data_IF_622548293288
#
_entry.id   IF_622548293288
#
_cell.length_a   1.000
_cell.length_b   1.000
_cell.length_c   1.000
_cell.angle_alpha   90.00
_cell.angle_beta   90.00
_cell.angle_gamma   90.00
#
_symmetry.space_group_name_H-M   'P 1'
#
loop_
_entity.id
_entity.type
_entity.pdbx_description
1 polymer ?
#
# COMPACT_ATOMS: atom_id res chain seq x y z
N UNK A 1 4.40 3.84 -4.24
CA UNK A 1 3.66 4.81 -3.85
C UNK A 1 1.85 3.99 -3.86
N UNK A 2 1.72 3.12 -4.12
CA UNK A 2 0.50 2.76 -4.68
C UNK A 2 -0.09 2.98 -5.25
N UNK A 3 -0.07 3.74 -6.69
CA UNK A 3 -0.80 4.86 -7.88
C UNK A 3 -1.40 2.98 -8.54
N UNK A 4 -1.96 3.52 -9.14
CA UNK A 4 -3.19 2.53 -10.49
C UNK A 4 -2.17 2.23 -11.48
N UNK A 5 -1.57 1.33 -12.39
CA UNK A 5 -1.08 1.29 -13.33
C UNK A 5 -1.08 2.26 -14.19
N UNK A 6 -2.78 2.37 -14.57
CA UNK A 6 -2.87 3.09 -15.31
C UNK A 6 -3.10 4.77 -15.63
N UNK A 7 -2.91 4.87 -14.12
CA UNK A 7 -3.01 6.32 -13.70
C UNK A 7 -1.21 6.61 -14.24
N UNK A 8 -0.59 5.53 -13.83
CA UNK A 8 1.04 5.95 -14.10
C UNK A 8 1.53 6.02 -15.96
N UNK A 9 1.20 5.53 -16.59
CA UNK A 9 0.54 5.57 -18.10
C UNK A 9 0.11 7.05 -18.56
N UNK A 10 -1.13 7.54 -17.93
CA UNK A 10 -1.68 8.86 -18.08
C UNK A 10 -0.43 9.58 -17.26
N UNK A 11 -0.25 9.87 -16.26
CA UNK A 11 0.71 10.64 -16.00
C UNK A 11 1.52 11.22 -17.08
N UNK A 12 2.60 9.96 -17.36
CA UNK A 12 3.54 10.18 -18.25
C UNK A 12 3.20 10.69 -19.70
N UNK A 13 1.90 10.36 -20.31
CA UNK A 13 1.07 10.94 -21.58
C UNK A 13 1.05 12.36 -21.33
N UNK A 14 0.72 12.51 -20.25
CA UNK A 14 -0.17 14.46 -19.89
C UNK A 14 1.71 15.13 -20.23
N UNK A 15 2.76 14.47 -18.79
CA UNK A 15 3.95 14.77 -19.70
C UNK A 15 4.61 15.01 -21.36
N UNK A 16 4.57 13.85 -21.94
CA UNK A 16 4.53 14.07 -23.09
C UNK A 16 3.74 14.74 -24.47
N UNK A 17 2.48 15.23 -23.99
CA UNK A 17 1.50 16.08 -24.71
C UNK A 17 2.20 17.55 -24.32
N UNK A 18 2.30 17.57 -23.08
CA UNK A 18 2.20 19.15 -21.98
C UNK A 18 4.29 19.81 -23.25
N UNK A 19 4.97 18.50 -23.03
CA UNK A 19 6.41 19.13 -23.74
C UNK A 19 6.15 18.83 -25.29
N UNK A 20 5.15 18.55 -26.28
CA UNK A 20 4.97 18.88 -27.61
C UNK A 20 5.54 17.19 -28.06
N UNK A 21 5.69 16.49 -27.17
CA UNK A 21 6.50 15.27 -27.81
C UNK A 21 4.98 14.37 -28.49
N UNK A 22 5.11 14.54 -29.60
CA UNK A 22 4.35 13.58 -30.22
C UNK A 22 4.49 12.24 -30.25
N UNK A 23 3.37 11.05 -30.12
CA UNK A 23 3.70 9.12 -30.90
C UNK A 23 4.65 8.98 -29.58
N UNK A 24 4.62 9.83 -28.48
CA UNK A 24 5.43 8.81 -27.40
C UNK A 24 4.21 6.92 -27.10
N UNK A 25 5.34 6.48 -27.08
CA UNK A 25 4.36 5.07 -26.43
C UNK A 25 4.46 4.27 -25.23
N UNK A 26 3.83 4.68 -24.12
CA UNK A 26 4.17 4.15 -22.31
C UNK A 26 3.66 2.75 -22.40
N UNK A 27 4.29 1.96 -21.70
CA UNK A 27 3.49 0.80 -21.16
C UNK A 27 4.12 0.52 -20.12
N UNK A 28 3.24 0.35 -19.05
CA UNK A 28 3.46 0.52 -17.49
C UNK A 28 2.61 -1.51 -17.19
N UNK A 29 3.44 -1.97 -16.04
CA UNK A 29 3.27 -3.00 -15.50
C UNK A 29 3.42 -2.68 -14.33
N UNK A 30 2.99 -3.32 -12.96
CA UNK A 30 3.73 -3.22 -11.24
C UNK A 30 5.09 -3.42 -11.23
N UNK A 31 5.76 -4.13 -11.95
CA UNK A 31 7.10 -4.30 -11.84
C UNK A 31 8.10 -3.43 -12.75
N UNK A 32 7.72 -3.04 -13.63
CA UNK A 32 8.34 -2.32 -14.82
C UNK A 32 7.58 -1.04 -15.90
N UNK A 33 8.56 0.06 -16.23
CA UNK A 33 7.96 0.87 -17.02
C UNK A 33 8.67 1.40 -18.53
N UNK A 34 8.45 1.40 -19.46
CA UNK A 34 8.96 1.01 -20.91
C UNK A 34 8.34 2.54 -21.32
N UNK A 35 9.23 3.51 -21.63
CA UNK A 35 8.85 4.75 -22.45
C UNK A 35 9.45 4.37 -23.05
N UNK A 36 8.70 4.72 -24.98
CA UNK A 36 9.30 5.25 -26.44
C UNK A 36 9.20 6.51 -26.80
N UNK A 37 10.01 7.36 -27.17
CA UNK A 37 9.73 8.17 -27.40
C UNK A 37 10.31 8.46 -29.05
N UNK A 38 10.70 9.50 -30.34
CA UNK A 38 10.59 9.99 -31.22
C UNK A 38 11.93 10.57 -30.79
N UNK A 39 13.23 9.78 -31.13
CA UNK A 39 14.66 11.07 -30.85
C UNK A 39 14.89 12.28 -32.04
N UNK A 40 15.34 12.88 -31.89
CA UNK A 40 15.76 13.98 -33.35
C UNK A 40 16.67 13.58 -34.41
N UNK A 41 16.67 12.30 -34.70
CA UNK A 41 17.25 11.61 -35.90
C UNK A 41 16.15 11.00 -36.28
N UNK A 42 14.89 11.10 -35.94
CA UNK A 42 13.97 9.87 -36.31
C UNK A 42 14.07 8.22 -35.97
N UNK A 43 14.72 8.17 -34.55
CA UNK A 43 14.87 6.15 -34.49
C UNK A 43 14.37 6.90 -33.07
N UNK A 44 13.28 5.99 -32.74
CA UNK A 44 13.05 6.32 -31.55
C UNK A 44 14.06 5.35 -30.10
N UNK A 45 13.94 6.20 -28.99
CA UNK A 45 14.61 6.01 -28.22
C UNK A 45 13.84 5.18 -26.95
N UNK A 46 13.94 4.45 -26.52
CA UNK A 46 13.31 3.63 -25.14
C UNK A 46 14.21 3.60 -24.09
N UNK A 47 13.85 3.87 -23.08
CA UNK A 47 13.62 3.47 -21.61
C UNK A 47 13.31 2.55 -21.08
N UNK A 48 13.71 1.65 -20.59
CA UNK A 48 13.14 0.55 -19.29
C UNK A 48 13.25 0.95 -17.96
N UNK A 49 12.72 1.19 -16.92
CA UNK A 49 13.06 1.48 -15.84
C UNK A 49 12.29 0.09 -14.88
N UNK A 50 12.95 -0.31 -13.99
CA UNK A 50 12.51 -1.70 -13.00
C UNK A 50 12.34 -0.99 -11.86
N UNK A 51 11.11 -1.54 -11.42
CA UNK A 51 10.14 -0.65 -10.24
C UNK A 51 10.67 -2.36 -9.18
N UNK A 52 11.48 -2.17 -8.05
CA UNK A 52 11.91 -3.04 -7.28
C UNK A 52 11.18 -3.31 -6.17
N UNK A 53 10.55 -2.32 -5.62
CA UNK A 53 9.41 -2.04 -4.26
C UNK A 53 8.69 -1.52 -4.56
N UNK A 54 7.51 -1.75 -4.11
CA UNK A 54 6.34 -1.06 -4.30
C UNK A 54 5.50 -0.76 -2.44
N UNK A 55 5.94 0.42 -2.36
CA UNK A 55 5.09 0.42 -1.11
C UNK A 55 4.01 1.63 -1.21
N UNK A 56 2.82 1.30 -0.11
CA UNK A 56 1.80 2.56 -0.61
C UNK A 56 1.96 3.38 0.63
N UNK A 57 2.15 4.60 0.30
CA UNK A 57 2.59 6.13 0.39
C UNK A 57 1.71 7.23 0.27
N UNK A 58 0.79 6.95 0.55
CA UNK A 58 -0.76 7.98 0.03
C UNK A 58 -0.20 9.54 -0.17
N UNK A 59 0.38 9.99 0.83
CA UNK A 59 0.82 11.39 1.55
C UNK A 59 1.95 11.68 -0.12
N UNK A 60 3.05 10.90 -0.08
CA UNK A 60 4.02 10.68 -1.60
C UNK A 60 3.00 10.69 -2.82
N UNK A 61 2.05 9.86 -2.95
CA UNK A 61 1.07 9.84 -4.25
C UNK A 61 0.49 11.23 -4.58
N UNK A 62 -0.14 11.49 -3.63
CA UNK A 62 -0.87 13.25 -3.35
C UNK A 62 0.16 14.28 -3.99
N UNK A 63 1.42 14.38 -3.51
CA UNK A 63 2.31 15.05 -3.89
C UNK A 63 2.95 14.78 -5.24
N UNK A 64 3.17 13.84 -5.25
CA UNK A 64 3.73 13.65 -7.01
C UNK A 64 2.28 13.69 -7.69
N UNK A 65 1.46 13.61 -7.54
CA UNK A 65 -0.17 14.23 -8.39
C UNK A 65 -0.20 15.47 -8.87
N UNK A 66 0.00 16.49 -7.56
CA UNK A 66 0.11 17.71 -7.95
C UNK A 66 1.41 18.20 -8.55
N UNK A 67 2.37 17.18 -8.37
CA UNK A 67 3.52 17.64 -9.69
C UNK A 67 3.24 17.14 -10.30
N UNK A 68 2.97 16.26 -10.67
CA UNK A 68 2.31 16.12 -12.44
C UNK A 68 1.77 16.86 -13.27
N UNK A 69 0.33 17.90 -12.26
CA UNK A 69 -0.72 18.83 -12.55
C UNK A 69 0.12 20.21 -12.92
N UNK A 70 1.43 20.52 -11.81
CA UNK A 70 2.22 21.45 -11.96
C UNK A 70 2.93 21.41 -12.78
N UNK A 71 3.74 20.56 -13.46
CA UNK A 71 4.39 20.40 -14.14
C UNK A 71 3.95 20.94 -15.83
N UNK A 72 2.30 20.22 -16.16
CA UNK A 72 2.01 20.47 -16.94
C UNK A 72 1.03 21.68 -17.59
N UNK A 73 1.15 22.43 -16.35
CA UNK A 73 0.75 23.88 -16.19
C UNK A 73 1.94 24.84 -16.42
N UNK A 74 3.07 24.15 -16.06
CA UNK A 74 4.19 24.97 -16.72
C UNK A 74 5.15 24.89 -17.29
N UNK A 75 5.62 23.30 -17.81
CA UNK A 75 6.77 23.21 -18.64
C UNK A 75 7.89 23.30 -18.14
N UNK A 76 7.97 23.40 -16.59
CA UNK A 76 9.58 23.30 -16.05
C UNK A 76 10.37 23.04 -16.87
N UNK A 77 11.78 23.18 -16.54
CA UNK A 77 13.15 22.29 -16.87
C UNK A 77 12.56 20.76 -16.58
N UNK A 78 13.86 20.02 -17.12
CA UNK A 78 13.88 18.70 -16.50
C UNK A 78 14.89 18.92 -15.09
N UNK A 79 15.46 19.38 -15.19
CA UNK A 79 16.07 19.45 -13.05
C UNK A 79 15.27 20.12 -12.37
N UNK A 80 14.20 20.81 -12.81
CA UNK A 80 13.58 21.47 -11.67
C UNK A 80 12.30 20.11 -11.26
N UNK A 81 12.19 19.86 -12.24
CA UNK A 81 11.67 18.69 -11.87
C UNK A 81 12.25 17.37 -10.99
N UNK A 82 13.48 17.17 -11.61
CA UNK A 82 14.45 15.97 -10.86
C UNK A 82 14.47 16.83 -9.39
N UNK A 83 14.65 17.97 -9.24
CA UNK A 83 14.92 18.68 -7.92
C UNK A 83 13.26 18.20 -6.78
N UNK A 84 12.29 18.58 -7.32
CA UNK A 84 11.26 18.66 -6.42
C UNK A 84 10.59 17.32 -6.27
N UNK A 85 11.08 16.08 -7.29
CA UNK A 85 11.39 14.45 -7.05
C UNK A 85 12.00 14.16 -5.82
N UNK A 86 12.91 14.50 -6.09
CA UNK A 86 13.66 14.52 -4.97
C UNK A 86 13.00 14.57 -3.51
N UNK A 87 12.76 15.95 -3.32
CA UNK A 87 12.44 16.42 -2.25
C UNK A 87 10.90 15.69 -1.93
N UNK A 88 10.33 15.39 -2.69
CA UNK A 88 9.24 14.35 -2.35
C UNK A 88 9.32 13.07 -2.01
N UNK A 89 11.23 12.47 -2.28
CA UNK A 89 11.75 11.22 -1.84
C UNK A 89 12.22 11.12 -0.78
N UNK A 90 12.94 12.64 -0.46
CA UNK A 90 13.26 12.80 1.19
C UNK A 90 12.38 13.27 2.14
N UNK A 91 11.16 13.69 1.48
CA UNK A 91 9.71 13.60 2.38
C UNK A 91 9.51 13.04 3.67
N UNK A 92 9.45 13.47 5.27
CA UNK A 92 9.54 12.65 6.17
C UNK A 92 8.53 11.95 6.42
N UNK A 93 8.62 10.50 6.74
CA UNK A 93 7.27 9.57 6.75
C UNK A 93 7.26 10.07 8.17
N UNK A 94 5.83 9.18 8.24
CA UNK A 94 5.10 9.74 10.24
C UNK A 94 6.45 8.54 10.84
N UNK A 95 6.61 8.77 12.16
CA UNK A 95 7.06 8.27 13.01
C UNK A 95 6.94 6.92 13.85
N UNK A 96 7.51 5.90 14.22
CA UNK A 96 7.03 4.74 14.21
C UNK A 96 5.68 4.75 15.52
N UNK A 97 6.09 5.60 16.29
CA UNK A 97 4.68 5.74 17.54
C UNK A 97 3.26 6.00 16.75
N UNK A 98 3.83 6.84 15.63
CA UNK A 98 2.20 7.60 15.00
C UNK A 98 1.56 6.55 14.30
N UNK A 99 2.84 5.94 13.47
CA UNK A 99 1.92 4.46 13.10
C UNK A 99 1.17 3.44 13.81
N UNK A 100 2.04 3.10 14.70
CA UNK A 100 2.16 2.11 15.83
C UNK A 100 0.56 2.43 16.88
N UNK A 101 0.38 3.98 17.49
CA UNK A 101 -0.87 4.32 17.85
C UNK A 101 -2.16 4.05 16.49
N UNK A 102 -1.52 4.91 15.37
CA UNK A 102 -3.12 5.04 14.67
C UNK A 102 -3.36 3.05 14.16
N UNK A 103 -2.91 2.31 14.22
CA UNK A 103 -3.02 0.79 14.40
C UNK A 103 -3.91 0.30 15.29
N UNK A 104 -3.28 0.93 16.67
CA UNK A 104 -4.38 0.62 17.88
C UNK A 104 -5.79 1.22 17.54
N UNK A 105 -5.52 2.31 17.04
CA UNK A 105 -6.83 3.48 17.18
C UNK A 105 -7.89 2.84 16.14
N UNK A 106 -7.35 2.25 14.88
CA UNK A 106 -7.76 1.66 14.12
C UNK A 106 -8.54 0.05 14.22
N UNK A 107 -7.87 -0.29 15.28
CA UNK A 107 -8.34 -1.77 15.56
C UNK A 107 -9.36 -1.45 16.41
N UNK A 108 -9.65 -1.05 17.24
CA UNK A 108 -10.51 0.11 18.34
C UNK A 108 -11.82 0.08 17.88
N UNK A 109 -11.66 0.90 16.87
CA UNK A 109 -12.75 1.74 16.25
C UNK A 109 -13.38 0.53 15.11
N UNK A 110 -12.72 -0.44 14.56
CA UNK A 110 -13.48 -1.34 13.89
C UNK A 110 -13.83 -2.63 14.69
N UNK A 111 -13.30 -2.46 16.06
CA UNK A 111 -13.87 -3.40 16.49
C UNK A 111 -15.19 -2.73 17.05
N UNK A 112 -15.52 -1.56 17.35
CA UNK A 112 -16.85 -0.66 17.81
C UNK A 112 -17.69 -1.17 16.48
N UNK A 113 -17.46 -1.04 14.60
CA UNK A 113 -17.78 -0.92 14.32
C UNK A 113 -18.94 -2.20 14.08
N UNK A 114 -17.91 -3.51 14.13
CA UNK A 114 -18.64 -5.07 13.96
C UNK A 114 -19.45 -5.05 15.60
N UNK A 115 -19.83 -4.29 16.32
CA UNK A 115 -20.13 -4.23 17.91
C UNK A 115 -19.57 -4.87 18.89
N UNK A 116 -18.42 -5.11 18.96
CA UNK A 116 -17.79 -4.93 20.06
C UNK A 116 -18.11 -4.03 21.52
N UNK A 117 -17.61 -4.41 22.55
CA UNK A 117 -17.82 -3.21 23.80
C UNK A 117 -16.61 -2.63 24.14
N UNK A 118 -16.76 -2.13 24.99
CA UNK A 118 -15.54 -0.92 25.48
C UNK A 118 -14.36 -1.60 25.41
N UNK A 119 -14.57 -2.94 26.83
CA UNK A 119 -13.49 -3.44 26.76
C UNK A 119 -12.81 -4.90 25.94
N UNK A 120 -13.65 -5.31 24.97
CA UNK A 120 -13.44 -5.36 23.33
C UNK A 120 -12.51 -4.81 22.52
N UNK A 121 -12.78 -3.09 22.51
CA UNK A 121 -12.10 -2.37 21.98
C UNK A 121 -10.53 -1.83 22.95
N UNK A 122 -10.57 -2.26 23.81
CA UNK A 122 -9.25 -2.18 24.68
C UNK A 122 -8.32 -3.17 24.45
N UNK A 123 -8.68 -4.21 24.43
CA UNK A 123 -7.95 -5.04 23.83
C UNK A 123 -7.89 -5.42 22.05
N UNK A 124 -8.56 -4.96 21.02
CA UNK A 124 -8.08 -4.82 19.92
C UNK A 124 -7.42 -3.91 19.50
N UNK A 125 -7.24 -2.13 20.56
CA UNK A 125 -6.04 -2.01 20.58
C UNK A 125 -4.35 -2.40 20.87
N UNK A 126 -4.86 -2.69 21.90
CA UNK A 126 -3.52 -3.76 22.30
C UNK A 126 -3.30 -4.30 21.37
N UNK A 127 -3.96 -5.09 20.60
CA UNK A 127 -3.36 -6.24 19.10
C UNK A 127 -2.70 -5.10 18.20
N UNK A 128 -3.81 -4.30 18.20
CA UNK A 128 -3.00 -3.05 17.30
C UNK A 128 -1.90 -2.85 16.94
N UNK A 129 -1.06 -2.23 18.68
CA UNK A 129 0.32 -1.85 18.52
C UNK A 129 1.17 -2.90 18.79
N UNK A 130 0.75 -4.19 19.24
CA UNK A 130 1.20 -5.62 19.08
C UNK A 130 1.43 -5.97 17.91
N UNK A 131 0.93 -5.68 16.94
CA UNK A 131 0.26 -6.09 15.19
C UNK A 131 1.69 -4.92 14.66
N UNK A 132 1.86 -3.78 14.84
CA UNK A 132 2.76 -2.80 13.97
C UNK A 132 4.27 -3.22 14.68
N UNK A 133 4.40 -3.62 15.97
CA UNK A 133 5.64 -3.40 16.67
C UNK A 133 6.05 -4.78 16.05
N UNK A 134 5.39 -5.70 15.56
CA UNK A 134 5.22 -7.20 14.80
C UNK A 134 5.62 -7.20 13.49
N UNK A 135 5.08 -6.14 12.61
CA UNK A 135 4.88 -5.99 11.20
C UNK A 135 6.85 -5.31 11.40
N UNK A 136 6.94 -4.78 12.00
CA UNK A 136 8.42 -3.47 12.45
C UNK A 136 9.60 -4.56 12.15
N UNK A 137 9.28 -5.83 13.39
CA UNK A 137 10.34 -6.64 13.57
C UNK A 137 10.61 -7.58 12.44
N UNK A 138 9.43 -7.98 11.73
CA UNK A 138 9.35 -8.57 10.49
C UNK A 138 10.23 -8.06 9.23
N UNK A 139 9.86 -6.79 9.04
CA UNK A 139 10.18 -5.81 8.45
C UNK A 139 12.08 -5.97 8.15
N UNK A 140 12.09 -5.68 9.29
CA UNK A 140 14.02 -5.61 9.69
C UNK A 140 14.44 -6.95 9.29
N UNK A 141 14.05 -8.10 9.89
CA UNK A 141 14.08 -9.20 9.52
C UNK A 141 14.51 -9.56 8.10
N UNK A 142 13.90 -8.55 7.00
CA UNK A 142 13.75 -9.08 5.55
C UNK A 142 13.25 -10.24 5.72
N UNK A 143 11.73 -10.59 6.21
CA UNK A 143 10.75 -11.97 6.30
C UNK A 143 9.82 -11.52 4.86
N UNK A 144 9.39 -12.38 4.45
CA UNK A 144 8.52 -12.08 3.09
C UNK A 144 6.90 -11.57 4.12
N UNK A 145 6.34 -11.16 3.16
CA UNK A 145 4.79 -10.79 3.33
C UNK A 145 4.16 -11.59 4.01
N UNK A 146 4.02 -13.22 3.37
CA UNK A 146 3.55 -13.79 3.88
C UNK A 146 3.25 -14.00 5.19
N UNK A 147 4.74 -14.93 5.37
CA UNK A 147 5.83 -15.30 6.79
C UNK A 147 4.99 -13.67 7.83
N UNK A 148 5.24 -12.38 7.62
CA UNK A 148 5.13 -11.24 8.13
C UNK A 148 3.76 -11.01 9.00
N UNK A 149 3.02 -11.39 8.00
CA UNK A 149 1.28 -11.28 8.29
C UNK A 149 0.87 -12.38 8.95
N UNK A 150 1.45 -13.65 8.51
CA UNK A 150 0.83 -15.01 9.43
C UNK A 150 1.63 -15.06 10.96
N UNK A 151 2.64 -14.52 11.12
CA UNK A 151 2.78 -14.42 12.61
C UNK A 151 2.23 -12.68 13.35
N UNK A 152 1.84 -12.07 12.47
CA UNK A 152 1.59 -11.02 13.02
C UNK A 152 0.24 -10.83 13.28
N UNK A 153 -1.02 -11.84 12.52
CA UNK A 153 -2.18 -12.21 12.77
C UNK A 153 -2.21 -13.35 14.10
N UNK A 154 -1.58 -13.66 14.37
CA UNK A 154 -0.88 -15.12 15.39
C UNK A 154 -0.74 -14.18 16.76
N UNK A 155 -0.04 -13.19 16.37
CA UNK A 155 0.14 -12.16 17.82
C UNK A 155 -1.19 -11.63 18.28
N UNK A 156 -2.33 -10.66 16.92
CA UNK A 156 -3.67 -10.58 17.03
C UNK A 156 -4.01 -11.78 18.10
N UNK A 157 -4.62 -13.23 17.55
CA UNK A 157 -5.27 -14.18 18.24
C UNK A 157 -4.95 -14.72 19.69
N UNK A 158 -3.31 -14.39 20.10
CA UNK A 158 -2.84 -14.63 21.14
C UNK A 158 -3.16 -13.24 22.25
N UNK A 159 -3.15 -11.66 21.55
CA UNK A 159 -3.69 -11.28 22.23
C UNK A 159 -4.98 -11.14 23.14
N UNK A 160 -5.89 -11.34 22.05
CA UNK A 160 -7.50 -11.48 21.70
C UNK A 160 -7.37 -12.84 22.96
N UNK A 161 -7.06 -13.96 22.54
CA UNK A 161 -6.76 -14.56 23.89
C UNK A 161 -6.47 -14.31 25.57
N UNK A 162 -5.00 -13.39 25.77
CA UNK A 162 -5.19 -13.32 26.85
C UNK A 162 -6.00 -12.38 27.26
N UNK A 163 -6.34 -11.45 26.07
CA UNK A 163 -7.79 -10.09 26.75
C UNK A 163 -8.89 -11.09 27.68
N UNK A 164 -9.31 -11.94 26.90
CA UNK A 164 -10.68 -12.51 27.66
C UNK A 164 -10.40 -13.30 28.37
N UNK A 165 -9.09 -14.24 28.98
CA UNK A 165 -8.91 -15.16 30.22
C UNK A 165 -8.19 -14.01 31.36
N UNK A 166 -8.06 -12.69 30.81
CA UNK A 166 -7.72 -11.93 31.72
C UNK A 166 -9.08 -11.02 32.23
N UNK A 167 -10.27 -11.61 31.69
CA UNK A 167 -11.43 -10.43 32.05
C UNK A 167 -11.35 -8.79 31.20
N UNK A 168 -10.92 -8.84 30.41
CA UNK A 168 -11.24 -7.36 29.59
C UNK A 168 -11.97 -7.36 28.43
N UNK A 169 -12.24 -8.66 28.16
CA UNK A 169 -12.54 -8.56 26.55
C UNK A 169 -14.24 -9.68 26.94
N UNK A 170 -14.94 -9.37 25.89
CA UNK A 170 -16.19 -10.34 26.15
C UNK A 170 -16.65 -11.22 24.86
N UNK A 171 -15.96 -10.70 23.51
CA UNK A 171 -16.47 -10.96 23.10
C UNK A 171 -15.41 -11.34 21.45
N UNK A 172 -14.31 -12.50 21.71
CA UNK A 172 -13.25 -13.09 20.90
C UNK A 172 -13.06 -12.39 19.65
N UNK A 173 -14.16 -12.98 18.91
CA UNK A 173 -14.14 -12.77 17.54
C UNK A 173 -14.28 -11.18 16.88
N UNK A 174 -15.08 -10.49 17.99
CA UNK A 174 -14.89 -8.87 17.76
C UNK A 174 -13.47 -8.07 17.67
N UNK A 175 -13.08 -8.84 18.86
CA UNK A 175 -11.39 -8.06 19.02
C UNK A 175 -10.86 -9.16 17.66
N UNK A 176 -10.78 -9.98 17.12
CA UNK A 176 -9.79 -10.55 16.40
C UNK A 176 -10.29 -9.68 14.71
N UNK A 177 -11.93 -9.91 14.53
CA UNK A 177 -11.93 -8.93 13.47
C UNK A 177 -11.43 -7.09 13.27
N UNK A 178 -11.78 -7.17 14.42
CA UNK A 178 -11.60 -4.69 14.73
C UNK A 178 -9.79 -5.19 14.21
N UNK A 179 -8.99 -5.92 15.02
CA UNK A 179 -7.35 -5.83 14.68
C UNK A 179 -6.91 -6.19 13.47
N UNK A 180 -7.30 -7.60 12.77
CA UNK A 180 -7.30 -7.50 11.59
C UNK A 180 -7.64 -7.21 10.04
N UNK A 181 -8.32 -6.08 10.53
CA UNK A 181 -8.63 -4.59 9.53
C UNK A 181 -7.50 -3.92 9.17
N UNK A 182 -6.24 -4.16 9.89
CA UNK A 182 -5.35 -3.12 9.75
C UNK A 182 -4.35 -4.27 8.97
N UNK A 183 -4.62 -5.50 8.51
CA UNK A 183 -3.82 -6.34 7.90
C UNK A 183 -4.23 -6.50 6.56
N UNK A 184 -6.02 -6.35 6.56
CA UNK A 184 -6.23 -6.85 5.22
C UNK A 184 -6.35 -6.26 4.02
N UNK A 185 -5.70 -6.02 3.29
CA UNK A 185 -5.01 -5.59 2.01
C UNK A 185 -6.78 -5.32 0.53
N UNK A 186 -6.96 -4.04 2.09
CA UNK A 186 -8.42 -3.74 1.17
C UNK A 186 -8.37 -2.36 0.10
N UNK A 187 -7.46 -1.55 0.01
CA UNK A 187 -6.80 -0.91 -1.39
C UNK A 187 -6.02 -1.47 -2.05
N UNK A 188 -5.41 -2.71 -1.80
CA UNK A 188 -5.22 -3.82 -2.85
C UNK A 188 -6.28 -4.20 -4.25
N UNK A 189 -7.02 -5.20 -3.39
CA UNK A 189 -8.67 -5.74 -3.43
C UNK A 189 -9.41 -4.13 -4.38
N UNK A 190 -9.49 -3.80 -4.45
CA UNK A 190 -10.07 -2.04 -4.52
C UNK A 190 -9.62 -1.70 -5.87
N UNK A 191 -8.23 -1.65 -6.01
CA UNK A 191 -7.55 -1.42 -7.25
C UNK A 191 -7.49 -2.82 -8.12
N UNK A 192 -7.46 -3.96 -7.57
CA UNK A 192 -7.25 -5.17 -8.73
C UNK A 192 -8.76 -4.63 -9.75
N UNK A 193 -9.97 -4.45 -8.51
CA UNK A 193 -11.18 -4.57 -9.53
C UNK A 193 -10.79 -3.33 -10.30
N UNK A 194 -10.06 -2.31 -10.35
CA UNK A 194 -10.40 -1.02 -11.09
C UNK A 194 -9.65 -1.55 -12.28
N UNK A 195 -7.94 -1.98 -12.22
CA UNK A 195 -7.45 -2.38 -12.82
C UNK A 195 -8.05 -3.28 -13.96
N UNK A 196 -9.07 -4.47 -13.56
CA UNK A 196 -9.63 -5.22 -14.50
C UNK A 196 -10.74 -4.14 -15.06
N UNK A 197 -11.38 -3.74 -14.39
CA UNK A 197 -12.34 -2.87 -15.18
C UNK A 197 -12.06 -2.17 -16.22
N UNK A 198 -11.10 -1.45 -15.70
CA UNK A 198 -10.04 -0.56 -17.01
C UNK A 198 -9.52 -1.33 -17.96
N UNK A 199 -9.35 -2.56 -18.42
CA UNK A 199 -9.26 -3.15 -19.40
C UNK A 199 -8.04 -4.05 -19.14
N UNK A 200 -6.98 -2.96 -17.91
CA UNK A 200 -6.05 -4.12 -17.43
C UNK A 200 -5.64 -5.58 -16.62
N UNK A 201 -6.38 -6.79 -17.63
CA UNK A 201 -6.47 -7.68 -16.81
C UNK A 201 -5.43 -8.13 -16.35
N UNK A 202 -4.24 -8.37 -17.17
CA UNK A 202 -2.51 -8.68 -17.13
C UNK A 202 -2.32 -8.39 -15.36
N UNK A 203 -2.25 -6.69 -14.78
CA UNK A 203 -2.26 -6.49 -13.28
C UNK A 203 -3.41 -6.70 -12.75
N UNK A 204 -4.39 -6.97 -12.96
CA UNK A 204 -5.18 -7.44 -12.27
C UNK A 204 -4.85 -8.58 -11.89
N UNK A 205 -4.74 -9.55 -12.53
CA UNK A 205 -4.51 -11.33 -12.16
C UNK A 205 -3.79 -11.35 -11.53
N UNK A 206 -2.23 -10.48 -11.68
CA UNK A 206 -1.19 -10.91 -10.93
C UNK A 206 -1.55 -9.91 -9.95
N UNK A 207 -1.79 -9.00 -9.62
CA UNK A 207 -2.24 -8.60 -8.32
C UNK A 207 -3.25 -9.33 -6.79
N UNK A 208 -4.39 -10.31 -7.84
CA UNK A 208 -5.22 -11.32 -6.97
C UNK A 208 -4.49 -12.44 -6.43
N UNK A 209 -2.97 -12.83 -7.23
CA UNK A 209 -2.68 -13.98 -6.28
C UNK A 209 -1.95 -13.33 -5.12
N UNK A 210 -1.33 -12.04 -4.83
CA UNK A 210 -0.89 -11.37 -4.15
C UNK A 210 -1.80 -11.34 -3.27
N UNK A 211 -2.90 -10.99 -3.31
CA UNK A 211 -3.97 -10.45 -2.01
C UNK A 211 -4.09 -11.69 -1.65
N UNK A 212 -4.44 -12.81 -2.27
CA UNK A 212 -5.30 -14.10 -1.89
C UNK A 212 -4.08 -14.68 -0.73
N UNK A 213 -2.93 -14.93 -1.15
CA UNK A 213 -1.85 -15.19 -0.36
C UNK A 213 -1.37 -14.30 1.06
N UNK A 214 -2.20 -13.00 0.87
CA UNK A 214 -1.97 -12.21 2.04
C UNK A 214 -3.04 -12.70 3.08
N UNK A 215 -4.42 -13.04 2.24
CA UNK A 215 -5.57 -13.31 3.30
C UNK A 215 -5.31 -14.69 3.38
N UNK A 216 -4.63 -15.75 2.88
CA UNK A 216 -4.50 -17.04 3.67
C UNK A 216 -3.56 -16.77 4.61
N UNK A 217 -2.36 -16.38 4.51
CA UNK A 217 -1.42 -16.07 5.76
C UNK A 217 -2.32 -15.52 7.05
N UNK A 218 -2.75 -14.59 6.99
CA UNK A 218 -3.76 -14.00 7.93
C UNK A 218 -4.70 -15.33 8.37
N UNK A 219 -5.54 -15.73 7.89
CA UNK A 219 -6.55 -17.02 8.30
C UNK A 219 -5.29 -17.92 8.81
N UNK A 220 -4.21 -18.42 8.34
CA UNK A 220 -3.51 -19.25 8.74
C UNK A 220 -3.17 -18.88 10.21
N UNK A 221 -2.31 -17.90 10.61
CA UNK A 221 -2.01 -17.26 11.76
C UNK A 221 -2.92 -17.19 12.69
N UNK A 222 -4.38 -16.66 12.41
CA UNK A 222 -5.24 -16.74 13.57
C UNK A 222 -5.78 -18.54 13.95
N UNK A 223 -5.52 -18.97 13.08
CA UNK A 223 -5.95 -20.70 13.57
C UNK A 223 -5.09 -21.14 14.18
N UNK A 224 -3.83 -20.81 14.61
CA UNK A 224 -2.81 -21.41 15.00
C UNK A 224 -2.71 -21.56 16.85
N UNK A 225 -3.37 -20.57 17.00
CA UNK A 225 -3.73 -20.38 18.39
C UNK A 225 -4.50 -21.03 19.60
#
# INVERSE_FOLDING_TARGET
>A
NGGEVYRVEQAIDFFMKAYNIADAQIFAIPATIIVTIPGEDGKPITQLERVTSIAQNMDRLHKVNDLCRWVCENTPSPETIAEKLDDIHKSKLYSFVQVMVAYGVASAFFCYFWGGNTGDAIVAFIAGLATEYCLKYMNRAKANVFFSNMVSSMVIAVVAILGMVCGLGNSIDMIIIGAIMTLVPGVGITNIMRDIISGDVITGTNKIAEVMLIAISIAIGIALP
#
